data_IF_372818198457
#
_entry.id   IF_372818198457
#
_cell.length_a   1.000
_cell.length_b   1.000
_cell.length_c   1.000
_cell.angle_alpha   90.00
_cell.angle_beta   90.00
_cell.angle_gamma   90.00
#
_symmetry.space_group_name_H-M   'P 1'
#
loop_
_entity.id
_entity.type
_entity.pdbx_description
1 polymer ?
#
# COMPACT_ATOMS: atom_id res chain seq x y z
N UNK A 1 -10.46 -21.25 -4.92
CA UNK A 1 -10.17 -20.19 -4.72
C UNK A 1 -11.74 -19.78 -3.83
N UNK A 2 -11.78 -19.12 -2.86
CA UNK A 2 -12.80 -18.53 -2.65
C UNK A 2 -12.86 -17.08 -3.28
N UNK A 3 -14.55 -16.37 -3.34
CA UNK A 3 -15.22 -15.56 -3.66
C UNK A 3 -14.27 -14.68 -3.54
N UNK A 4 -14.27 -13.09 -4.51
CA UNK A 4 -13.53 -12.18 -4.21
C UNK A 4 -14.03 -11.36 -3.01
N UNK A 5 -15.65 -11.45 -3.07
CA UNK A 5 -16.16 -10.80 -1.54
C UNK A 5 -15.26 -11.12 -0.35
N UNK A 6 -14.77 -12.45 -0.49
CA UNK A 6 -14.22 -13.24 1.02
C UNK A 6 -12.80 -12.13 1.41
N UNK A 7 -12.38 -11.81 0.87
CA UNK A 7 -11.08 -10.90 1.27
C UNK A 7 -11.56 -9.29 1.23
N UNK A 8 -12.47 -8.98 0.83
CA UNK A 8 -13.24 -8.10 1.72
C UNK A 8 -13.69 -8.00 3.28
N UNK A 9 -14.40 -9.35 3.08
CA UNK A 9 -15.33 -9.59 4.94
C UNK A 9 -13.83 -10.02 5.62
N UNK A 10 -12.99 -10.46 5.39
CA UNK A 10 -11.73 -11.00 5.75
C UNK A 10 -10.79 -9.76 6.29
N UNK A 11 -10.84 -9.20 5.65
CA UNK A 11 -10.25 -7.37 6.39
C UNK A 11 -10.92 -6.78 7.01
N UNK A 12 -11.80 -6.74 7.11
CA UNK A 12 -13.07 -6.16 8.03
C UNK A 12 -13.21 -6.50 9.22
N UNK A 13 -12.90 -7.85 9.47
CA UNK A 13 -12.72 -8.95 9.97
C UNK A 13 -11.41 -9.14 10.96
N UNK A 14 -10.51 -8.61 10.57
CA UNK A 14 -9.43 -8.54 10.69
C UNK A 14 -9.00 -7.14 11.22
N UNK A 15 -9.77 -5.84 11.53
CA UNK A 15 -10.16 -4.70 12.26
C UNK A 15 -9.50 -3.66 11.19
N UNK A 16 -10.28 -4.06 9.86
CA UNK A 16 -9.52 -2.84 8.90
C UNK A 16 -11.18 -1.99 9.19
N UNK A 17 -11.08 -0.54 9.01
CA UNK A 17 -12.46 0.23 8.98
C UNK A 17 -13.30 0.43 7.97
N UNK A 18 -12.39 -0.09 6.89
CA UNK A 18 -13.43 0.04 5.24
C UNK A 18 -12.34 -1.07 4.83
N UNK A 19 -12.82 -1.66 3.95
CA UNK A 19 -12.39 -2.18 2.62
C UNK A 19 -13.79 -2.49 1.79
N UNK A 20 -12.61 -2.42 0.45
CA UNK A 20 -13.16 -2.51 -1.18
C UNK A 20 -12.92 -3.36 -1.80
N UNK A 21 -13.89 -3.64 -3.00
CA UNK A 21 -13.23 -4.43 -4.12
C UNK A 21 -12.72 -3.14 -5.07
N UNK A 22 -11.59 -3.39 -5.88
CA UNK A 22 -11.44 -3.04 -7.06
C UNK A 22 -11.07 -3.75 -8.46
N UNK A 23 -10.83 -2.82 -9.52
CA UNK A 23 -10.69 -3.33 -10.88
C UNK A 23 -9.44 -2.58 -11.15
N UNK A 24 -8.46 -3.20 -12.12
CA UNK A 24 -7.24 -2.35 -12.61
C UNK A 24 -8.02 -1.08 -12.85
N UNK A 25 -8.88 -0.98 -13.61
CA UNK A 25 -9.43 0.16 -13.95
C UNK A 25 -9.54 1.31 -12.94
N UNK A 26 -9.78 1.12 -11.70
CA UNK A 26 -10.37 2.07 -10.77
C UNK A 26 -8.52 2.50 -9.54
N UNK A 27 -7.77 1.91 -10.35
CA UNK A 27 -6.31 2.28 -9.97
C UNK A 27 -5.82 3.58 -10.94
N UNK A 28 -5.99 4.93 -10.23
CA UNK A 28 -4.77 5.44 -10.91
C UNK A 28 -3.25 6.01 -11.28
N UNK A 29 -2.60 5.44 -11.56
CA UNK A 29 -1.50 5.92 -11.93
C UNK A 29 -1.34 7.67 -12.32
N UNK A 30 -0.34 7.80 -11.33
CA UNK A 30 0.01 9.28 -11.65
C UNK A 30 1.46 9.16 -10.95
N UNK A 31 2.82 9.60 -12.26
CA UNK A 31 4.01 9.39 -11.74
C UNK A 31 4.07 10.60 -11.24
N UNK A 32 3.32 11.91 -10.96
CA UNK A 32 3.72 12.87 -10.40
C UNK A 32 4.13 12.60 -8.57
N UNK A 33 3.18 11.38 -7.77
CA UNK A 33 3.76 11.07 -6.72
C UNK A 33 5.04 11.02 -6.13
N UNK A 34 6.14 10.52 -7.56
CA UNK A 34 7.49 10.74 -7.32
C UNK A 34 7.87 12.11 -6.38
N UNK A 35 7.43 13.45 -7.08
CA UNK A 35 7.40 14.60 -6.81
C UNK A 35 7.20 15.07 -5.16
N UNK A 36 6.23 14.21 -5.02
CA UNK A 36 5.98 14.39 -3.15
C UNK A 36 6.85 13.28 -2.60
N UNK A 37 6.81 12.45 -2.74
CA UNK A 37 7.80 11.61 -2.21
C UNK A 37 9.55 12.44 -1.97
N UNK A 38 9.83 12.90 -3.07
CA UNK A 38 11.37 13.90 -3.12
C UNK A 38 11.54 15.22 -2.68
N UNK A 39 10.07 15.63 -2.32
CA UNK A 39 10.18 17.13 -1.82
C UNK A 39 9.65 17.03 -0.73
N UNK A 40 8.66 15.93 -0.18
CA UNK A 40 7.75 15.98 0.80
C UNK A 40 8.04 14.77 1.95
N UNK A 41 8.70 14.21 1.91
CA UNK A 41 9.37 12.66 2.56
C UNK A 41 10.75 12.78 3.14
N UNK A 42 10.34 12.91 4.70
CA UNK A 42 12.05 12.81 5.51
C UNK A 42 12.88 11.37 5.06
N UNK A 43 11.98 10.35 4.51
CA UNK A 43 12.56 9.44 4.08
C UNK A 43 13.28 9.18 2.75
N UNK A 44 12.73 10.12 2.34
CA UNK A 44 13.56 9.83 0.64
C UNK A 44 15.15 10.04 0.87
N UNK A 45 15.98 8.98 -0.37
CA UNK A 45 17.16 8.93 0.23
C UNK A 45 17.39 7.18 0.75
N UNK A 46 16.21 6.84 2.00
CA UNK A 46 16.83 6.55 3.33
C UNK A 46 15.80 5.00 3.13
N UNK A 47 14.78 5.19 3.28
CA UNK A 47 13.65 4.17 3.60
C UNK A 47 14.14 2.91 2.58
N UNK A 48 13.79 1.72 3.09
CA UNK A 48 13.86 0.30 2.71
C UNK A 48 12.87 -0.19 1.40
N UNK A 49 11.95 0.92 1.44
CA UNK A 49 10.52 1.09 0.96
C UNK A 49 10.23 1.87 -0.01
N UNK A 50 11.09 3.32 0.01
CA UNK A 50 11.68 4.22 -0.84
C UNK A 50 11.55 4.25 -2.02
N UNK A 51 10.92 4.37 -2.87
CA UNK A 51 11.02 4.89 -4.48
C UNK A 51 12.97 5.13 -4.67
N UNK A 52 13.38 6.01 -3.94
CA UNK A 52 14.68 6.51 -4.52
C UNK A 52 15.73 5.49 -4.17
N UNK A 53 15.74 4.20 -2.82
CA UNK A 53 16.33 3.40 -3.37
C UNK A 53 17.64 2.76 -4.25
N UNK A 54 18.29 2.86 -4.11
CA UNK A 54 19.47 2.05 -5.18
C UNK A 54 18.92 0.29 -5.87
N UNK A 55 18.62 0.14 -6.82
CA UNK A 55 17.44 -0.64 -7.27
C UNK A 55 16.23 -1.13 -7.12
N UNK A 56 15.31 0.05 -6.56
CA UNK A 56 14.00 0.08 -6.55
C UNK A 56 13.38 0.80 -7.99
N UNK A 57 12.34 0.39 -8.25
CA UNK A 57 11.86 0.24 -9.67
C UNK A 57 11.44 1.65 -9.61
N UNK A 58 10.62 2.42 -10.53
CA UNK A 58 10.43 3.67 -10.59
C UNK A 58 9.25 3.40 -10.50
N UNK A 59 8.19 4.85 -10.50
CA UNK A 59 6.47 4.85 -10.56
C UNK A 59 5.88 4.07 -11.71
N UNK A 60 6.47 4.61 -12.92
CA UNK A 60 6.45 4.70 -14.33
C UNK A 60 6.85 2.89 -14.87
N UNK A 61 7.66 2.53 -13.98
CA UNK A 61 7.92 0.89 -13.90
C UNK A 61 6.56 -0.32 -13.11
N UNK A 62 6.80 0.25 -11.82
CA UNK A 62 6.04 -0.20 -11.20
C UNK A 62 4.89 -0.16 -11.89
N UNK A 63 4.04 0.79 -12.55
CA UNK A 63 2.79 0.71 -13.18
C UNK A 63 2.73 -0.59 -14.39
N UNK A 64 3.62 -0.57 -15.29
CA UNK A 64 4.01 -1.50 -15.85
C UNK A 64 3.88 -3.27 -15.30
N UNK A 65 4.40 -3.64 -14.44
CA UNK A 65 4.17 -4.49 -13.65
C UNK A 65 2.81 -4.70 -13.31
N UNK A 66 1.86 -3.49 -12.30
CA UNK A 66 0.72 -3.72 -12.20
C UNK A 66 -0.58 -3.85 -12.56
N UNK A 67 0.43 -3.34 -13.77
CA UNK A 67 -0.46 -3.69 -15.09
C UNK A 67 -1.15 -4.90 -15.24
N UNK A 68 0.05 -5.95 -15.16
CA UNK A 68 -0.78 -7.43 -15.15
C UNK A 68 -1.37 -8.04 -14.31
N UNK A 69 -1.85 -7.39 -13.31
CA UNK A 69 -3.11 -7.87 -11.87
C UNK A 69 -4.56 -7.27 -12.74
N UNK A 70 -5.86 -7.98 -12.34
CA UNK A 70 -7.10 -7.73 -12.95
C UNK A 70 -7.84 -7.41 -12.02
N UNK A 71 -7.42 -7.46 -10.38
CA UNK A 71 -8.32 -6.75 -9.20
C UNK A 71 -7.55 -7.19 -8.06
N UNK A 72 -8.31 -6.49 -7.02
CA UNK A 72 -7.73 -6.69 -5.65
C UNK A 72 -8.78 -6.30 -4.55
N UNK A 73 -8.03 -6.33 -3.17
CA UNK A 73 -8.93 -5.48 -2.31
C UNK A 73 -8.09 -3.87 -1.74
N UNK A 74 -8.91 -3.03 -1.82
CA UNK A 74 -8.16 -1.40 -1.23
C UNK A 74 -8.66 -1.61 0.43
N UNK A 75 -8.06 -1.89 1.54
CA UNK A 75 -7.83 -1.89 2.83
C UNK A 75 -7.78 0.11 3.54
N UNK A 76 -8.65 0.02 4.50
CA UNK A 76 -8.49 1.83 4.81
C UNK A 76 -8.28 1.43 6.69
N UNK A 77 -7.65 1.94 7.10
CA UNK A 77 -7.39 2.19 8.86
C UNK A 77 -7.20 3.64 9.07
N UNK A 78 -7.76 3.75 9.91
CA UNK A 78 -6.77 5.33 10.88
C UNK A 78 -6.01 5.19 11.93
N UNK A 79 -5.26 3.70 11.66
CA UNK A 79 -4.44 3.21 12.56
C UNK A 79 -3.01 2.57 11.35
N UNK A 80 -2.04 3.14 10.89
CA UNK A 80 -0.96 2.78 10.46
C UNK A 80 -0.41 1.31 10.46
N UNK A 81 -0.47 0.80 11.27
CA UNK A 81 -0.13 -0.66 11.73
C UNK A 81 -0.70 -1.65 11.68
N UNK A 82 -2.17 -1.21 11.76
CA UNK A 82 -2.83 -2.25 11.57
C UNK A 82 -4.09 -2.16 9.93
N UNK A 83 -3.68 -0.63 9.07
CA UNK A 83 -3.74 -1.16 7.67
C UNK A 83 -2.58 -2.01 7.02
N UNK A 84 -1.35 -1.93 7.32
CA UNK A 84 -0.02 -2.79 6.99
C UNK A 84 -0.60 -4.33 7.61
N UNK A 85 -0.83 -4.74 8.72
CA UNK A 85 -1.02 -5.78 9.46
C UNK A 85 -2.03 -6.55 8.55
N UNK A 86 -3.32 -5.93 8.37
CA UNK A 86 -4.35 -6.79 7.52
C UNK A 86 -4.04 -6.95 6.24
N UNK A 87 -3.52 -6.14 5.49
CA UNK A 87 -2.98 -6.33 4.04
C UNK A 87 -2.04 -7.04 3.59
N UNK A 88 -0.99 -7.76 4.94
CA UNK A 88 -0.23 -8.96 4.78
C UNK A 88 -1.10 -9.86 5.59
N UNK A 89 -1.72 -10.01 6.07
CA UNK A 89 -2.58 -11.16 6.16
C UNK A 89 -3.40 -11.91 4.60
N UNK A 90 -3.93 -10.32 4.14
CA UNK A 90 -4.65 -11.09 3.16
C UNK A 90 -4.00 -11.28 2.29
N UNK A 91 -2.67 -10.83 2.07
CA UNK A 91 -1.68 -10.89 0.53
C UNK A 91 -1.53 -12.63 1.35
N UNK A 92 -1.04 -12.95 2.24
CA UNK A 92 -0.87 -14.77 2.70
C UNK A 92 -1.83 -15.45 2.54
N UNK A 93 -3.38 -14.90 3.07
CA UNK A 93 -4.23 -15.95 2.46
C UNK A 93 -4.40 -16.13 1.42
N UNK A 94 -4.48 -14.83 0.17
CA UNK A 94 -4.50 -15.08 -1.31
C UNK A 94 -3.36 -16.24 -1.75
N UNK A 95 -2.29 -16.06 -1.24
CA UNK A 95 -1.36 -17.16 -1.44
C UNK A 95 -1.00 -18.54 -1.08
N UNK A 96 -2.02 -18.27 -0.14
CA UNK A 96 -2.10 -19.64 -0.09
C UNK A 96 -3.74 -20.46 -0.60
N UNK A 97 -4.52 -19.67 -1.05
CA UNK A 97 -5.61 -20.15 -1.76
C UNK A 97 -5.25 -20.06 -3.36
N UNK A 98 -4.10 -19.98 -3.62
CA UNK A 98 -3.57 -19.94 -4.96
C UNK A 98 -3.37 -19.32 -5.89
N UNK A 99 -3.27 -17.77 -5.68
CA UNK A 99 -3.26 -16.24 -6.15
C UNK A 99 -1.71 -15.70 -5.96
N UNK A 100 -0.37 -17.20 -6.50
CA UNK A 100 0.70 -16.99 -6.10
C UNK A 100 1.30 -15.62 -6.52
N UNK A 101 1.10 -15.02 -7.05
CA UNK A 101 1.51 -13.67 -7.24
C UNK A 101 1.38 -12.52 -6.27
N UNK A 102 -0.25 -12.10 -5.56
CA UNK A 102 -0.71 -11.90 -4.51
C UNK A 102 0.24 -10.90 -3.90
N UNK A 103 0.30 -9.72 -3.94
CA UNK A 103 0.70 -8.79 -3.18
C UNK A 103 0.30 -7.49 -2.65
N UNK A 104 0.92 -7.58 -1.12
CA UNK A 104 0.27 -6.06 -0.94
C UNK A 104 1.11 -5.10 -0.82
N UNK A 105 0.45 -3.58 -0.55
CA UNK A 105 1.17 -2.74 -0.73
C UNK A 105 0.52 -1.77 0.65
N UNK A 106 1.40 -1.62 1.22
CA UNK A 106 1.26 -0.63 2.70
C UNK A 106 2.15 0.13 3.00
N UNK A 107 2.25 1.30 3.50
CA UNK A 107 2.65 2.77 4.40
C UNK A 107 3.37 1.31 5.52
N UNK A 108 4.94 1.05 5.38
CA UNK A 108 5.57 0.42 6.50
C UNK A 108 5.51 0.77 8.13
N UNK A 109 5.01 0.12 8.94
CA UNK A 109 5.09 0.67 10.30
C UNK A 109 5.70 -0.93 11.64
N UNK A 110 6.19 -1.76 10.70
CA UNK A 110 6.87 -2.73 11.49
C UNK A 110 8.53 -2.51 12.43
N UNK A 111 8.66 -1.23 12.25
CA UNK A 111 9.69 -0.58 13.49
C UNK A 111 9.49 0.75 13.52
N UNK A 112 9.92 1.19 15.09
CA UNK A 112 9.98 2.67 15.51
C UNK A 112 10.61 3.56 14.91
N UNK A 113 11.71 3.50 13.86
CA UNK A 113 13.06 3.66 13.16
C UNK A 113 13.22 2.64 12.24
N UNK A 114 13.22 2.77 10.53
CA UNK A 114 13.76 2.34 10.01
C UNK A 114 15.15 1.75 9.81
N UNK A 115 15.81 0.50 9.84
CA UNK A 115 17.29 0.92 9.60
C UNK A 115 18.06 1.10 8.26
N UNK A 116 17.49 1.32 7.35
CA UNK A 116 17.81 2.62 6.12
C UNK A 116 17.77 3.60 6.78
N UNK A 117 17.98 4.34 7.70
CA UNK A 117 18.18 5.91 7.98
C UNK A 117 19.52 5.73 8.81
N UNK A 118 20.01 4.33 9.34
CA UNK A 118 21.56 4.00 9.31
C UNK A 118 22.25 3.50 8.76
N UNK A 119 21.57 3.28 7.43
CA UNK A 119 22.31 2.69 6.27
C UNK A 119 22.63 0.92 6.56
N UNK A 120 21.59 0.77 7.41
CA UNK A 120 21.99 -0.51 8.33
C UNK A 120 20.35 -1.95 7.00
N UNK A 121 21.07 -3.36 6.94
CA UNK A 121 19.47 -3.99 5.93
C UNK A 121 18.20 -4.06 7.18
N UNK A 122 17.14 -4.18 6.11
CA UNK A 122 16.18 -4.10 6.90
C UNK A 122 15.87 -5.42 7.70
N UNK A 123 14.96 -5.10 8.91
CA UNK A 123 15.22 -6.14 10.03
C UNK A 123 14.50 -7.35 9.66
N UNK A 124 12.77 -6.61 8.79
CA UNK A 124 11.51 -7.30 8.50
C UNK A 124 11.87 -7.45 6.96
N UNK A 125 12.89 -8.27 6.29
CA UNK A 125 12.55 -7.93 4.76
C UNK A 125 11.30 -8.66 3.95
N UNK A 126 10.77 -10.16 4.76
CA UNK A 126 9.80 -10.56 4.74
C UNK A 126 8.81 -9.94 4.38
N UNK A 127 8.57 -9.07 5.09
CA UNK A 127 7.18 -8.13 5.53
C UNK A 127 6.71 -7.03 4.89
N UNK A 128 8.28 -5.86 4.79
CA UNK A 128 8.02 -4.73 4.24
C UNK A 128 7.74 -4.23 2.68
N UNK A 129 6.55 -3.62 2.85
CA UNK A 129 6.00 -3.54 1.16
C UNK A 129 6.20 -1.58 1.02
N UNK A 130 6.29 -1.87 -0.33
CA UNK A 130 5.72 -0.21 -0.51
C UNK A 130 4.45 0.09 -0.77
N UNK A 131 4.31 1.79 -0.32
CA UNK A 131 3.01 2.04 -0.07
C UNK A 131 2.49 2.81 -1.08
N UNK A 132 1.27 2.54 -1.47
CA UNK A 132 0.59 3.40 -3.09
C UNK A 132 0.88 4.64 -3.69
N UNK A 133 1.29 5.36 -2.79
CA UNK A 133 1.88 6.59 -3.59
C UNK A 133 3.81 6.15 -3.89
N UNK A 134 4.06 5.59 -3.75
CA UNK A 134 5.27 5.11 -3.91
C UNK A 134 5.47 4.61 -4.74
N UNK A 135 4.36 3.11 -5.40
CA UNK A 135 4.91 2.78 -6.79
C UNK A 135 3.62 3.88 -7.47
N UNK A 136 3.58 5.01 -7.49
CA UNK A 136 2.87 5.83 -8.58
C UNK A 136 1.82 5.71 -9.01
N UNK A 137 0.83 5.30 -6.84
CA UNK A 137 -0.67 5.37 -7.53
C UNK A 137 -0.99 6.57 -6.95
N UNK A 138 -2.21 7.36 -7.09
CA UNK A 138 -2.74 8.52 -6.50
C UNK A 138 -3.85 7.87 -5.77
N UNK A 139 -3.83 7.96 -4.80
CA UNK A 139 -4.22 7.63 -3.37
C UNK A 139 -5.14 8.77 -3.34
N UNK A 140 -5.28 9.82 -3.55
CA UNK A 140 -6.52 10.80 -3.36
C UNK A 140 -7.84 10.26 -4.69
N UNK A 141 -7.26 10.31 -5.72
CA UNK A 141 -8.39 10.26 -6.60
C UNK A 141 -9.14 8.14 -6.50
N UNK A 142 -7.95 8.21 -6.37
CA UNK A 142 -7.95 6.07 -6.71
C UNK A 142 -9.16 5.86 -5.27
N UNK A 143 -8.74 6.28 -4.01
CA UNK A 143 -10.28 5.98 -3.24
C UNK A 143 -11.06 6.66 -2.76
N UNK A 144 -11.45 8.06 -3.68
CA UNK A 144 -12.40 9.09 -3.73
C UNK A 144 -13.48 8.46 -4.61
N UNK A 145 -13.26 7.47 -5.45
CA UNK A 145 -14.25 7.23 -6.80
C UNK A 145 -15.19 5.88 -5.27
N UNK A 146 -14.38 5.35 -4.49
CA UNK A 146 -15.10 4.50 -3.61
C UNK A 146 -15.61 4.83 -2.18
N UNK A 147 -15.86 6.11 -2.44
CA UNK A 147 -16.05 6.75 -1.38
C UNK A 147 -15.68 6.82 0.09
N UNK A 148 -14.36 6.50 0.20
CA UNK A 148 -13.39 6.26 1.59
C UNK A 148 -13.31 7.75 2.02
N UNK A 149 -12.75 8.10 3.47
CA UNK A 149 -12.92 9.19 3.53
C UNK A 149 -10.88 9.61 3.47
N UNK A 150 -10.85 10.69 2.70
CA UNK A 150 -9.68 11.18 2.07
C UNK A 150 -9.53 13.04 2.00
N UNK A 151 -8.96 13.61 2.46
CA UNK A 151 -8.32 14.80 2.79
C UNK A 151 -6.78 15.33 3.13
N UNK A 152 -6.93 16.66 2.63
CA UNK A 152 -5.75 17.05 3.10
C UNK A 152 -5.72 17.43 4.34
N UNK A 153 -4.73 16.89 5.38
CA UNK A 153 -4.68 17.55 6.84
C UNK A 153 -4.30 19.35 6.55
N UNK A 154 -4.27 19.70 7.65
CA UNK A 154 -4.15 21.27 7.92
C UNK A 154 -3.39 21.64 8.99
N UNK A 155 -3.70 20.29 10.07
CA UNK A 155 -2.40 20.43 11.43
C UNK A 155 -2.34 18.66 11.49
N UNK A 156 -1.72 18.83 12.48
CA UNK A 156 -1.18 17.76 13.47
C UNK A 156 -2.19 16.83 14.31
N UNK A 157 -3.26 17.39 14.67
CA UNK A 157 -4.45 16.88 15.00
C UNK A 157 -5.41 16.30 14.52
N UNK A 158 -5.20 16.30 13.02
CA UNK A 158 -6.34 15.90 11.94
C UNK A 158 -6.35 14.37 12.32
N UNK A 159 -7.45 13.63 12.25
CA UNK A 159 -7.12 12.39 11.40
C UNK A 159 -6.37 11.50 10.49
N UNK A 160 -5.07 10.93 10.73
CA UNK A 160 -5.05 10.09 9.30
C UNK A 160 -5.77 8.98 8.99
N UNK A 161 -5.65 8.89 7.35
CA UNK A 161 -5.82 7.90 6.54
C UNK A 161 -4.81 7.20 6.22
N UNK A 162 -5.04 5.82 6.29
CA UNK A 162 -3.84 5.37 5.78
C UNK A 162 -4.48 3.68 5.12
N UNK A 163 -4.10 3.83 4.23
CA UNK A 163 -4.25 3.19 2.67
C UNK A 163 -3.21 2.40 2.30
N UNK A 164 -3.77 0.78 2.58
CA UNK A 164 -3.22 -0.63 1.94
C UNK A 164 -3.98 -0.96 0.53
N UNK A 165 -3.39 -2.03 -0.09
CA UNK A 165 -3.83 -3.03 -0.79
C UNK A 165 -3.37 -3.83 -0.70
N UNK A 166 -4.05 -4.72 -1.61
CA UNK A 166 -3.69 -6.50 -1.96
C UNK A 166 -3.77 -6.60 -3.24
N UNK A 167 -3.01 -6.62 -4.33
CA UNK A 167 -3.66 -7.17 -6.02
C UNK A 167 -2.95 -8.73 -5.91
N UNK A 168 -4.08 -8.79 -6.52
CA UNK A 168 -4.36 -10.62 -6.70
C UNK A 168 -4.79 -11.00 -8.21
N UNK A 169 -3.87 -12.02 -8.73
CA UNK A 169 -4.02 -12.53 -10.11
C UNK A 169 -3.92 -13.87 -10.02
#
# INVERSE_FOLDING_TARGET
MPDKQYYVDRALQLGADHAVLFTLDDIVFDSRTILKCMFGCADWGKGHTCPSRPGSLKPWEYQKVFSAYSWGVIIHSTDKKKSQEVSFAIEREAFLDGYYFALSLSDCALCAECAGFRGQPCVHPKKARPAFHSVGIDVFRTVRQFGLPIQTLKDENQEQNWYSAVFIA
#
